data_IF_985597199284
#
_entry.id   IF_985597199284
#
_cell.length_a   1.000
_cell.length_b   1.000
_cell.length_c   1.000
_cell.angle_alpha   90.00
_cell.angle_beta   90.00
_cell.angle_gamma   90.00
#
_symmetry.space_group_name_H-M   'P 1'
#
loop_
_entity.id
_entity.type
_entity.pdbx_description
1 polymer ?
#
# COMPACT_ATOMS: atom_id res chain seq x y z
N UNK A 1 -37.66 -18.92 14.70
CA UNK A 1 -36.53 -19.51 15.44
C UNK A 1 -35.50 -18.83 14.62
N UNK A 2 -35.41 -20.37 13.70
CA UNK A 2 -34.19 -20.31 12.83
C UNK A 2 -33.64 -18.67 12.15
N UNK A 3 -34.76 -18.07 11.66
CA UNK A 3 -34.74 -16.86 10.70
C UNK A 3 -34.62 -15.73 11.68
N UNK A 4 -35.19 -15.57 12.76
CA UNK A 4 -34.35 -14.18 13.70
C UNK A 4 -32.87 -14.53 14.33
N UNK A 5 -32.46 -15.67 14.76
CA UNK A 5 -31.19 -15.76 14.76
C UNK A 5 -30.40 -15.88 13.33
N UNK A 6 -30.86 -16.22 12.41
CA UNK A 6 -30.21 -16.29 11.19
C UNK A 6 -29.76 -14.10 10.80
N UNK A 7 -30.99 -13.39 11.12
CA UNK A 7 -30.70 -12.12 11.01
C UNK A 7 -30.58 -11.64 12.11
N UNK A 8 -30.48 -12.16 13.27
CA UNK A 8 -29.28 -11.33 14.14
C UNK A 8 -27.85 -11.81 14.37
N UNK A 9 -27.39 -12.48 13.35
CA UNK A 9 -25.96 -12.82 13.07
C UNK A 9 -25.83 -12.08 11.97
N UNK A 10 -26.43 -12.07 10.82
CA UNK A 10 -26.06 -11.38 9.57
C UNK A 10 -26.01 -9.36 10.62
N UNK A 11 -27.03 -9.32 11.46
CA UNK A 11 -27.04 -7.88 11.90
C UNK A 11 -25.64 -7.87 12.92
N UNK A 12 -24.86 -8.72 13.61
CA UNK A 12 -24.08 -8.51 14.52
C UNK A 12 -23.07 -8.50 13.56
N UNK A 13 -22.76 -9.55 12.09
CA UNK A 13 -21.49 -9.26 11.24
C UNK A 13 -21.44 -8.26 10.80
N UNK A 14 -22.51 -7.66 10.56
CA UNK A 14 -22.41 -6.37 9.81
C UNK A 14 -22.15 -4.73 10.58
N UNK A 15 -22.65 -4.94 12.72
CA UNK A 15 -22.17 -4.29 12.93
C UNK A 15 -20.37 -4.73 13.11
N UNK A 16 -20.05 -6.08 13.39
CA UNK A 16 -18.51 -5.92 13.71
C UNK A 16 -17.65 -5.75 11.98
N UNK A 17 -18.56 -5.37 10.60
CA UNK A 17 -17.77 -4.73 9.23
C UNK A 17 -18.15 -3.60 8.86
N UNK A 18 -18.32 -2.63 10.59
CA UNK A 18 -18.67 -1.39 10.45
C UNK A 18 -16.84 -1.23 11.04
N UNK A 19 -16.06 -0.83 9.89
CA UNK A 19 -14.64 -0.08 10.47
C UNK A 19 -14.77 1.05 10.47
N UNK A 20 -14.64 1.30 11.87
CA UNK A 20 -14.23 2.69 12.64
C UNK A 20 -13.07 3.67 11.46
N UNK A 21 -13.37 5.03 11.46
CA UNK A 21 -12.92 6.16 10.92
C UNK A 21 -11.94 6.42 11.66
N UNK A 22 -10.45 6.41 11.13
CA UNK A 22 -9.65 7.26 12.06
C UNK A 22 -10.25 8.58 12.40
N UNK A 23 -9.89 8.91 13.39
CA UNK A 23 -9.63 10.07 14.13
C UNK A 23 -8.93 11.75 13.52
N UNK A 24 -7.74 11.31 13.22
CA UNK A 24 -7.22 12.36 12.57
C UNK A 24 -7.18 12.34 10.74
N UNK A 25 -7.45 13.68 10.49
CA UNK A 25 -7.86 14.04 9.46
C UNK A 25 -6.80 13.93 8.33
N UNK A 26 -5.75 14.35 8.30
CA UNK A 26 -4.78 13.87 8.05
C UNK A 26 -4.36 12.35 7.36
N UNK A 27 -4.22 12.24 6.30
CA UNK A 27 -3.91 10.72 5.05
C UNK A 27 -2.57 10.48 5.00
N UNK A 28 -2.19 9.25 5.75
CA UNK A 28 -1.03 8.37 5.87
C UNK A 28 -1.09 7.61 4.97
N UNK A 29 0.14 8.20 3.84
CA UNK A 29 0.20 7.09 2.56
C UNK A 29 1.39 6.34 2.80
N UNK A 30 2.00 5.27 2.55
CA UNK A 30 2.71 4.06 3.08
C UNK A 30 2.85 3.24 1.19
N UNK A 31 4.34 3.72 0.99
CA UNK A 31 4.71 2.63 -0.13
C UNK A 31 4.82 1.49 0.69
N UNK A 32 4.35 0.60 -0.22
CA UNK A 32 4.87 -1.15 0.40
C UNK A 32 5.77 -1.82 -0.67
N UNK A 33 6.82 -2.35 0.00
CA UNK A 33 7.75 -2.79 -1.07
C UNK A 33 7.95 -4.04 -0.12
N UNK A 34 9.54 -4.54 -0.46
CA UNK A 34 10.28 -6.09 0.08
C UNK A 34 10.23 -6.30 1.66
N UNK A 35 10.51 -4.28 2.37
CA UNK A 35 10.80 -4.27 3.96
C UNK A 35 9.75 -4.18 4.41
N UNK A 36 8.04 -4.02 3.75
CA UNK A 36 7.37 -3.51 4.19
C UNK A 36 5.72 -4.36 3.95
N UNK A 37 6.10 -5.66 3.56
CA UNK A 37 4.90 -6.27 2.75
C UNK A 37 4.97 -7.88 3.65
N UNK A 38 5.57 -8.09 4.54
CA UNK A 38 5.35 -8.92 5.45
C UNK A 38 4.22 -8.90 5.83
N UNK A 39 3.07 -9.66 6.57
CA UNK A 39 1.96 -9.90 7.19
C UNK A 39 2.05 -8.51 8.70
N UNK A 40 2.93 -9.30 9.76
CA UNK A 40 3.48 -8.75 10.96
C UNK A 40 3.54 -6.80 10.79
N UNK A 41 4.75 -6.42 9.49
CA UNK A 41 4.65 -5.54 9.59
C UNK A 41 3.85 -4.35 9.05
N UNK A 42 3.09 -5.22 7.64
CA UNK A 42 1.59 -4.64 7.37
C UNK A 42 0.56 -4.31 8.78
N UNK A 43 0.48 -5.14 9.76
CA UNK A 43 -0.39 -5.09 10.72
C UNK A 43 -0.10 -4.16 11.93
N UNK A 44 0.99 -4.13 11.46
CA UNK A 44 1.90 -2.45 12.23
C UNK A 44 1.96 -1.45 11.88
N UNK A 45 1.46 -0.95 10.37
CA UNK A 45 1.62 -0.09 9.59
C UNK A 45 -0.01 -0.12 9.92
N UNK A 46 -1.24 -0.33 9.91
CA UNK A 46 -2.41 -0.66 9.83
C UNK A 46 -2.66 0.61 11.04
N UNK A 47 -2.26 -0.72 12.10
CA UNK A 47 -2.64 0.61 13.47
C UNK A 47 -1.60 1.14 14.21
N UNK A 48 -0.15 1.98 13.52
CA UNK A 48 0.35 2.74 13.17
C UNK A 48 -0.45 4.25 12.56
N UNK A 49 -1.83 3.72 11.56
CA UNK A 49 -2.63 4.67 11.21
C UNK A 49 -2.68 4.61 9.55
N UNK A 50 -1.86 3.71 9.30
CA UNK A 50 -1.97 4.02 7.31
C UNK A 50 -3.14 3.55 7.24
N UNK A 51 -3.71 4.72 6.38
CA UNK A 51 -4.78 5.18 5.85
C UNK A 51 -5.01 4.66 3.60
N UNK A 52 -3.62 4.27 3.30
CA UNK A 52 -3.47 4.18 2.22
C UNK A 52 -1.92 3.18 1.96
N UNK A 53 -2.68 2.07 1.53
CA UNK A 53 -1.21 1.79 0.82
C UNK A 53 -0.85 1.66 -0.80
N UNK A 54 0.17 2.45 -1.02
CA UNK A 54 0.40 2.53 -2.18
C UNK A 54 1.61 1.41 -2.89
N UNK A 55 0.74 0.87 -3.93
CA UNK A 55 1.82 -0.04 -4.56
C UNK A 55 2.44 0.24 -5.90
N UNK A 56 3.69 0.59 -6.09
CA UNK A 56 4.10 1.19 -7.52
C UNK A 56 4.69 -0.07 -8.30
N UNK A 57 3.77 -0.28 -9.36
CA UNK A 57 4.23 -1.06 -10.36
C UNK A 57 5.16 -1.10 -11.62
N UNK A 58 6.04 0.05 -11.08
CA UNK A 58 7.43 -0.04 -11.45
C UNK A 58 8.41 -0.73 -11.25
N UNK A 59 7.65 -1.79 -9.88
CA UNK A 59 8.67 -2.69 -10.01
C UNK A 59 7.81 -3.83 -9.07
N UNK A 60 8.63 -4.93 -9.20
CA UNK A 60 8.05 -6.48 -8.62
C UNK A 60 7.42 -6.90 -10.07
N UNK A 61 6.80 -7.86 -9.69
CA UNK A 61 5.89 -8.81 -10.58
C UNK A 61 3.83 -8.58 -10.71
N UNK A 62 3.47 -8.83 -11.20
CA UNK A 62 1.74 -8.87 -11.18
C UNK A 62 1.50 -9.88 -10.04
N UNK A 63 1.77 -11.07 -9.95
CA UNK A 63 1.97 -12.09 -8.50
C UNK A 63 2.18 -11.33 -7.48
N UNK A 64 3.54 -10.56 -7.13
CA UNK A 64 3.78 -10.07 -5.96
C UNK A 64 2.50 -9.10 -5.78
N UNK A 65 2.21 -8.07 -6.41
CA UNK A 65 1.18 -7.23 -6.23
C UNK A 65 0.01 -7.45 -5.78
N UNK A 66 -0.47 -8.94 -6.12
CA UNK A 66 -1.76 -9.97 -6.16
C UNK A 66 -1.74 -10.04 -4.53
N UNK A 67 -0.24 -10.80 -4.13
CA UNK A 67 0.08 -11.09 -2.89
C UNK A 67 0.11 -10.08 -1.97
N UNK A 68 0.15 -8.90 -2.26
CA UNK A 68 0.78 -7.73 -1.16
C UNK A 68 -0.89 -6.86 -1.19
N UNK A 69 -1.90 -7.27 -1.92
CA UNK A 69 -2.80 -6.34 -2.19
C UNK A 69 -3.74 -7.58 -0.93
N UNK A 70 -3.63 -8.65 -1.12
CA UNK A 70 -4.29 -9.67 -0.45
C UNK A 70 -4.10 -9.56 1.08
N UNK A 71 -2.78 -9.63 1.60
CA UNK A 71 -2.05 -9.11 2.66
C UNK A 71 -2.70 -8.10 3.54
N UNK A 72 -2.34 -6.75 2.59
CA UNK A 72 -3.23 -5.41 2.91
C UNK A 72 -4.50 -5.29 3.52
N UNK A 73 -5.40 -6.15 2.31
CA UNK A 73 -6.71 -6.19 2.96
C UNK A 73 -7.11 -7.41 4.21
N UNK A 74 -6.27 -8.19 4.44
CA UNK A 74 -6.48 -9.28 5.47
C UNK A 74 -6.13 -8.22 6.65
N UNK A 75 -4.89 -7.64 6.65
CA UNK A 75 -4.14 -6.65 7.79
C UNK A 75 -5.45 -5.75 8.28
N UNK A 76 -5.90 -4.81 6.76
CA UNK A 76 -6.83 -3.93 7.71
C UNK A 76 -8.46 -4.59 8.11
N UNK A 77 -8.77 -5.77 7.42
CA UNK A 77 -10.18 -6.58 8.11
C UNK A 77 -9.72 -6.57 9.70
N UNK A 78 -8.38 -7.55 10.05
CA UNK A 78 -7.98 -7.73 10.87
C UNK A 78 -8.06 -6.61 12.20
N UNK A 79 -7.17 -5.54 11.71
CA UNK A 79 -7.65 -4.37 12.50
C UNK A 79 -8.69 -3.45 12.45
N UNK A 80 -9.78 -3.97 11.58
CA UNK A 80 -11.08 -3.43 11.63
C UNK A 80 -11.16 -1.87 10.77
N UNK A 81 -9.95 -1.73 10.23
CA UNK A 81 -9.93 -0.09 10.08
C UNK A 81 -10.07 -0.09 8.52
N UNK A 82 -10.17 1.18 7.95
CA UNK A 82 -10.23 1.02 6.63
C UNK A 82 -8.90 1.29 5.71
N UNK A 83 -8.25 0.65 5.08
CA UNK A 83 -7.17 0.84 4.20
C UNK A 83 -7.52 0.93 2.54
N UNK A 84 -7.11 2.25 2.00
CA UNK A 84 -6.99 1.97 0.85
C UNK A 84 -5.90 1.40 -0.04
N UNK A 85 -5.99 1.17 -1.29
CA UNK A 85 -5.02 0.48 -1.99
C UNK A 85 -4.88 1.28 -3.35
N UNK A 86 -3.85 2.34 -3.49
CA UNK A 86 -3.06 3.14 -4.44
C UNK A 86 -2.34 2.78 -5.50
N UNK A 87 -2.88 2.07 -6.53
CA UNK A 87 -1.88 1.43 -7.49
C UNK A 87 -1.70 2.57 -8.45
N UNK A 88 0.26 2.51 -8.31
CA UNK A 88 1.13 3.58 -9.07
C UNK A 88 1.55 3.01 -10.34
N UNK A 89 0.88 3.42 -11.43
CA UNK A 89 0.73 3.08 -13.03
C UNK A 89 2.59 3.26 -13.35
N UNK A 90 2.91 2.96 -14.01
CA UNK A 90 4.18 3.06 -14.90
C UNK A 90 3.64 3.96 -16.34
N UNK A 91 4.28 5.06 -16.21
CA UNK A 91 3.46 5.88 -17.27
C UNK A 91 5.22 6.10 -18.58
N UNK A 92 5.12 6.76 -19.43
CA UNK A 92 6.06 7.19 -20.15
C UNK A 92 7.33 7.95 -19.21
N UNK A 93 7.70 7.89 -19.14
CA UNK A 93 9.15 8.25 -18.76
C UNK A 93 10.67 8.55 -19.29
N UNK A 94 11.07 9.78 -19.50
CA UNK A 94 12.15 10.19 -20.37
C UNK A 94 13.78 9.53 -19.06
N UNK A 95 14.42 8.85 -19.62
CA UNK A 95 15.24 8.19 -18.75
C UNK A 95 16.86 8.77 -19.56
N UNK A 96 17.62 8.94 -18.68
CA UNK A 96 18.89 8.75 -19.12
C UNK A 96 19.05 6.99 -19.68
N UNK A 97 20.09 7.32 -20.46
CA UNK A 97 20.67 5.73 -20.90
C UNK A 97 21.69 5.69 -20.14
N UNK A 98 22.07 4.48 -19.95
CA UNK A 98 24.09 4.07 -19.40
C UNK A 98 24.68 5.07 -19.61
N UNK A 99 25.24 5.28 -18.32
CA UNK A 99 26.27 6.28 -18.49
C UNK A 99 27.77 5.15 -18.72
N UNK A 100 28.52 6.08 -19.49
CA UNK A 100 30.05 5.42 -20.27
C UNK A 100 31.00 4.58 -19.00
N UNK A 101 30.63 5.41 -17.99
CA UNK A 101 31.47 5.60 -16.60
C UNK A 101 30.74 5.94 -15.65
N UNK A 102 30.54 5.12 -14.45
CA UNK A 102 29.92 5.31 -13.12
C UNK A 102 31.01 5.17 -12.10
N UNK A 103 30.82 5.94 -11.34
CA UNK A 103 29.94 7.35 -10.89
C UNK A 103 30.67 8.30 -11.74
N UNK A 104 29.81 9.34 -12.24
CA UNK A 104 30.33 10.80 -12.92
C UNK A 104 30.24 11.39 -12.24
N UNK A 105 31.79 11.77 -11.92
CA UNK A 105 32.09 13.67 -11.27
C UNK A 105 31.17 14.45 -11.74
N UNK A 106 31.01 15.38 -11.10
CA UNK A 106 30.52 16.90 -11.97
C UNK A 106 31.37 17.70 -11.03
N UNK A 107 32.26 18.72 -11.48
CA UNK A 107 32.67 19.65 -11.05
C UNK A 107 31.78 21.18 -11.60
N UNK A 108 31.92 21.86 -10.64
CA UNK A 108 31.11 22.95 -11.14
C UNK A 108 31.40 24.17 -12.14
N UNK A 109 31.10 24.54 -13.06
CA UNK A 109 31.02 25.03 -14.57
C UNK A 109 31.40 23.66 -15.17
N UNK A 110 31.24 23.06 -15.20
CA UNK A 110 31.32 22.00 -16.66
C UNK A 110 30.18 22.23 -17.13
N UNK A 111 30.71 21.63 -18.33
CA UNK A 111 28.94 21.23 -19.34
C UNK A 111 29.01 20.00 -19.36
N UNK A 112 28.11 19.43 -19.50
CA UNK A 112 27.34 17.87 -19.80
C UNK A 112 26.18 17.67 -20.94
N UNK A 113 26.15 17.23 -21.30
CA UNK A 113 25.14 16.60 -22.39
C UNK A 113 24.53 15.65 -22.18
N UNK A 114 23.31 16.13 -21.99
CA UNK A 114 22.33 14.59 -22.10
C UNK A 114 21.95 13.89 -22.96
#
# INVERSE_FOLDING_TARGET
>A
MMLEEALQRISEQAKRRRMSLPDHKTKIVCTIGPASNSRAVLADLVRAGMNVARLNLSHGTFEEHRENIRAIRMAAEDAGLPVTILIDLPGPKIRLGDLAVEPVELQKGETITL
#
